data_IF_849690581223
#
_entry.id   IF_849690581223
#
_cell.length_a   1.000
_cell.length_b   1.000
_cell.length_c   1.000
_cell.angle_alpha   90.00
_cell.angle_beta   90.00
_cell.angle_gamma   90.00
#
_symmetry.space_group_name_H-M   'P 1'
#
loop_
_entity.id
_entity.type
_entity.pdbx_description
1 polymer ?
#
# COMPACT_ATOMS: atom_id res chain seq x y z
N UNK A 1 7.29 15.51 -14.72
CA UNK A 1 8.81 14.69 -15.84
C UNK A 1 7.70 13.78 -16.92
N UNK A 2 8.31 14.12 -17.79
CA UNK A 2 8.01 12.89 -19.10
C UNK A 2 8.45 11.62 -18.64
N UNK A 3 7.02 10.79 -18.66
CA UNK A 3 6.94 9.88 -18.61
C UNK A 3 7.53 8.49 -19.57
N UNK A 4 8.84 8.43 -19.85
CA UNK A 4 9.69 7.72 -20.75
C UNK A 4 9.29 6.07 -20.43
N UNK A 5 8.72 5.97 -21.78
CA UNK A 5 7.57 4.53 -22.29
C UNK A 5 9.40 3.86 -22.79
N UNK A 6 9.52 2.89 -21.53
CA UNK A 6 11.34 1.46 -21.97
C UNK A 6 12.01 2.03 -21.37
N UNK A 7 12.23 3.15 -20.99
CA UNK A 7 13.83 3.16 -20.21
C UNK A 7 13.84 4.16 -19.36
N UNK A 8 14.52 3.74 -17.99
CA UNK A 8 14.97 4.62 -16.96
C UNK A 8 14.46 3.55 -15.65
N UNK A 9 14.05 4.46 -14.56
CA UNK A 9 13.58 3.23 -13.01
C UNK A 9 12.12 3.42 -12.80
N UNK A 10 11.32 1.95 -12.96
CA UNK A 10 9.67 1.93 -12.87
C UNK A 10 9.63 3.28 -11.53
N UNK A 11 8.71 3.52 -11.21
CA UNK A 11 7.92 4.21 -10.13
C UNK A 11 6.62 3.51 -9.85
N UNK A 12 6.13 3.36 -8.62
CA UNK A 12 5.12 3.29 -8.58
C UNK A 12 4.40 3.91 -7.94
N UNK A 13 3.16 4.00 -7.82
CA UNK A 13 2.26 4.94 -8.28
C UNK A 13 1.00 4.46 -7.40
N UNK A 14 -0.35 5.10 -7.28
CA UNK A 14 -1.27 4.78 -6.64
C UNK A 14 -2.27 3.83 -7.72
N UNK A 15 -1.77 4.11 -8.84
CA UNK A 15 -2.56 2.85 -9.92
C UNK A 15 -1.69 1.70 -9.77
N UNK A 16 -0.41 1.63 -9.59
CA UNK A 16 -0.22 0.20 -8.98
C UNK A 16 -0.63 -0.31 -7.79
N UNK A 17 -1.30 0.09 -7.28
CA UNK A 17 -2.12 -0.71 -6.01
C UNK A 17 -3.97 -0.96 -6.99
N UNK A 18 -3.81 -1.87 -7.14
CA UNK A 18 -5.06 -2.59 -7.75
C UNK A 18 -5.81 -3.79 -6.72
N UNK A 19 -7.21 -3.98 -6.51
CA UNK A 19 -7.36 -4.64 -5.49
C UNK A 19 -6.60 -5.27 -3.76
N UNK A 20 -6.08 -4.35 -3.63
CA UNK A 20 -5.47 -4.47 -2.48
C UNK A 20 -4.09 -5.17 -2.73
N UNK A 21 -3.59 -5.10 -3.75
CA UNK A 21 -2.47 -6.09 -4.36
C UNK A 21 -2.06 -5.22 -5.16
N UNK A 22 -0.63 -5.18 -5.09
CA UNK A 22 -0.08 -4.72 -6.16
C UNK A 22 0.23 -5.47 -7.41
N UNK A 23 -0.16 -3.74 -8.41
CA UNK A 23 -0.13 -4.66 -10.04
C UNK A 23 1.07 -3.57 -10.97
N UNK A 24 1.77 -4.77 -11.24
CA UNK A 24 2.98 -4.06 -12.24
C UNK A 24 2.83 -4.20 -13.67
N UNK A 25 1.55 -3.92 -14.17
CA UNK A 25 0.97 -3.99 -15.73
C UNK A 25 1.52 -2.93 -16.31
N UNK A 26 1.73 -1.87 -15.76
CA UNK A 26 1.70 -0.45 -15.84
C UNK A 26 2.70 0.50 -14.95
N UNK A 27 3.84 0.55 -15.76
CA UNK A 27 4.42 0.85 -14.80
C UNK A 27 5.23 2.48 -15.46
N UNK A 28 5.11 3.36 -15.05
CA UNK A 28 5.97 4.87 -15.70
C UNK A 28 6.93 4.56 -15.08
N UNK A 29 8.07 5.08 -16.26
CA UNK A 29 9.00 4.99 -15.69
C UNK A 29 9.97 6.34 -15.79
N UNK A 30 11.19 6.99 -14.82
CA UNK A 30 11.71 8.29 -14.83
C UNK A 30 13.31 7.84 -15.00
N UNK A 31 14.16 8.98 -15.47
CA UNK A 31 15.67 9.28 -15.66
C UNK A 31 15.89 10.29 -14.72
N UNK A 32 15.88 9.73 -13.62
CA UNK A 32 16.49 11.28 -12.79
C UNK A 32 17.25 10.40 -11.84
N UNK A 33 18.30 11.57 -11.34
CA UNK A 33 18.87 11.07 -9.77
C UNK A 33 18.14 10.25 -8.77
N UNK A 34 18.40 9.32 -8.38
CA UNK A 34 17.58 8.44 -7.42
C UNK A 34 18.23 8.42 -6.25
N UNK A 35 17.73 8.55 -4.90
CA UNK A 35 18.60 8.20 -3.38
C UNK A 35 18.39 7.05 -3.14
N UNK A 36 19.15 6.52 -2.14
CA UNK A 36 18.97 4.90 -1.76
C UNK A 36 17.63 4.84 -1.14
N UNK A 37 17.55 5.86 -0.36
CA UNK A 37 16.11 5.63 0.47
C UNK A 37 14.94 5.78 -0.30
N UNK A 38 14.58 6.33 -1.67
CA UNK A 38 13.84 6.32 -2.36
C UNK A 38 13.39 4.52 -3.21
N UNK A 39 14.86 3.90 -2.86
CA UNK A 39 14.02 2.41 -3.87
C UNK A 39 13.01 2.07 -2.36
N UNK A 40 12.43 1.46 -3.07
CA UNK A 40 11.36 0.02 -2.47
C UNK A 40 11.97 -1.33 -2.55
N UNK A 41 11.22 -2.10 -1.57
CA UNK A 41 12.07 -3.39 -1.03
C UNK A 41 10.80 -4.82 -1.03
N UNK A 42 10.77 -5.85 -1.24
CA UNK A 42 10.01 -6.59 -1.39
C UNK A 42 10.19 -6.89 0.76
N UNK A 43 8.84 -7.09 0.92
CA UNK A 43 7.81 -7.09 2.29
C UNK A 43 7.42 -5.34 2.72
N UNK A 44 7.99 -4.89 2.06
CA UNK A 44 7.49 -3.23 2.26
C UNK A 44 5.58 -2.92 2.36
N UNK A 45 5.51 -2.08 2.69
CA UNK A 45 3.92 -1.57 2.50
C UNK A 45 4.04 -0.25 1.34
N UNK A 46 3.48 -0.42 0.66
CA UNK A 46 3.22 0.42 -0.51
C UNK A 46 1.79 1.51 -0.15
N UNK A 47 1.97 2.99 -0.05
CA UNK A 47 1.04 3.53 0.89
C UNK A 47 0.48 4.74 -0.30
N UNK A 48 -0.74 5.28 -0.59
CA UNK A 48 -1.20 5.97 -1.54
C UNK A 48 -1.01 7.22 -0.26
N UNK A 49 -0.79 8.63 -0.07
CA UNK A 49 -0.46 9.56 0.93
C UNK A 49 -1.30 10.58 0.35
N UNK A 50 -1.33 10.81 -1.47
CA UNK A 50 -2.43 11.82 -1.75
C UNK A 50 -2.66 11.35 -3.17
N UNK A 51 -3.92 11.65 -3.31
CA UNK A 51 -4.89 11.89 -4.63
C UNK A 51 -5.39 13.25 -4.89
N UNK A 52 -6.07 13.26 -5.86
CA UNK A 52 -7.20 13.68 -6.54
C UNK A 52 -8.54 13.35 -6.21
N UNK A 53 -8.81 11.57 -6.08
CA UNK A 53 -9.56 11.16 -5.46
C UNK A 53 -9.64 10.44 -4.16
N UNK A 54 -10.35 10.98 -3.01
CA UNK A 54 -10.24 10.65 -2.06
C UNK A 54 -10.63 9.07 -1.23
N UNK A 55 -11.10 8.45 -2.22
CA UNK A 55 -11.07 7.33 -1.92
C UNK A 55 -10.00 6.22 -2.39
N UNK A 56 -8.55 7.16 -2.93
CA UNK A 56 -7.38 6.57 -3.21
C UNK A 56 -6.56 6.07 -2.24
N UNK A 57 -6.89 7.54 -1.29
CA UNK A 57 -5.95 7.69 -0.23
C UNK A 57 -6.05 6.58 1.25
N UNK A 58 -5.16 6.35 1.31
CA UNK A 58 -4.86 5.57 2.20
C UNK A 58 -4.90 3.62 1.38
N UNK A 59 -5.24 4.15 0.73
CA UNK A 59 -5.29 2.58 -0.55
C UNK A 59 -3.52 1.68 0.14
N UNK A 60 -3.36 0.76 -0.02
CA UNK A 60 -2.03 -0.22 0.38
C UNK A 60 -2.02 -1.32 -0.41
N UNK A 61 -0.55 -1.75 -0.23
CA UNK A 61 -0.51 -3.38 -0.81
C UNK A 61 1.02 -3.66 -0.11
N UNK A 62 0.94 -4.90 -0.12
CA UNK A 62 2.50 -5.42 0.33
C UNK A 62 3.31 -4.96 -0.92
N UNK A 63 4.61 -4.80 -1.17
CA UNK A 63 5.62 -4.99 -2.52
C UNK A 63 6.09 -6.28 -2.40
N UNK A 64 5.60 -7.05 -3.42
CA UNK A 64 5.98 -8.41 -3.67
C UNK A 64 6.66 -8.83 -5.35
N UNK A 65 7.53 -9.67 -5.31
CA UNK A 65 8.01 -10.14 -6.52
C UNK A 65 8.53 -9.11 -7.42
N UNK A 66 9.02 -7.67 -6.66
CA UNK A 66 10.08 -7.16 -7.71
C UNK A 66 10.87 -7.89 -8.94
N UNK A 67 10.55 -7.41 -10.11
CA UNK A 67 11.49 -7.58 -11.46
C UNK A 67 12.60 -7.09 -11.30
N UNK A 68 12.91 -5.84 -10.96
CA UNK A 68 14.10 -5.00 -10.87
C UNK A 68 13.96 -4.04 -9.76
N UNK A 69 14.81 -3.06 -9.42
CA UNK A 69 15.03 -2.06 -8.93
C UNK A 69 13.78 -0.69 -9.05
N UNK A 70 13.05 -0.88 -8.04
CA UNK A 70 12.01 0.21 -8.09
C UNK A 70 12.06 1.53 -7.18
N UNK A 71 11.29 2.18 -7.58
CA UNK A 71 10.78 3.82 -6.71
C UNK A 71 9.42 3.90 -6.28
N UNK A 72 9.11 4.90 -5.65
CA UNK A 72 7.60 5.18 -5.27
C UNK A 72 7.91 6.67 -5.67
N UNK A 73 6.66 7.21 -6.12
CA UNK A 73 6.04 8.57 -6.81
C UNK A 73 6.12 8.99 -5.43
N UNK A 74 5.93 10.58 -5.45
CA UNK A 74 6.09 11.75 -4.78
C UNK A 74 4.64 11.74 -4.14
N UNK A 75 3.50 10.95 -4.35
CA UNK A 75 2.26 11.06 -3.33
C UNK A 75 2.38 9.37 -3.10
N UNK A 76 3.37 8.82 -3.06
CA UNK A 76 3.53 7.35 -2.42
C UNK A 76 4.10 7.77 -0.99
N UNK A 77 4.03 6.81 -0.01
CA UNK A 77 4.94 6.22 1.26
C UNK A 77 5.19 4.95 0.92
N UNK A 78 6.14 4.85 1.81
CA UNK A 78 6.54 2.94 1.84
C UNK A 78 7.06 2.91 3.34
N UNK A 79 5.90 1.88 3.84
CA UNK A 79 5.97 1.75 5.32
C UNK A 79 7.10 0.01 5.26
N UNK A 80 8.23 0.39 6.59
CA UNK A 80 8.83 -0.76 6.54
C UNK A 80 8.74 -1.43 8.28
N UNK A 81 8.23 -2.23 8.34
CA UNK A 81 8.29 -2.99 9.61
C UNK A 81 8.26 -4.33 9.69
N UNK A 82 8.95 -5.06 10.97
CA UNK A 82 9.18 -7.18 10.82
C UNK A 82 7.11 -6.96 11.26
N UNK A 83 6.41 -6.33 11.38
CA UNK A 83 4.96 -6.55 11.19
C UNK A 83 4.29 -6.72 10.07
N UNK A 84 4.72 -6.50 8.97
CA UNK A 84 4.18 -5.49 7.94
C UNK A 84 3.11 -6.30 7.43
N UNK A 85 2.90 -7.94 7.07
CA UNK A 85 1.55 -8.95 7.12
C UNK A 85 0.27 -8.18 7.85
N UNK A 86 0.60 -8.23 9.31
CA UNK A 86 -0.09 -8.10 10.33
C UNK A 86 -0.69 -5.99 10.08
N UNK A 87 -0.26 -5.83 9.93
CA UNK A 87 0.27 -3.99 9.99
C UNK A 87 -0.99 -3.99 8.82
N UNK A 88 -0.74 -4.15 7.40
CA UNK A 88 -0.97 -4.50 6.03
C UNK A 88 -2.87 -4.58 6.33
N UNK A 89 -3.21 -5.57 7.10
CA UNK A 89 -4.44 -5.61 7.24
C UNK A 89 -5.35 -5.05 8.31
N UNK A 90 -4.30 -4.15 9.09
CA UNK A 90 -4.67 -3.01 9.91
C UNK A 90 -4.97 -1.77 9.23
N UNK A 91 -4.34 -1.70 8.53
CA UNK A 91 -4.18 -0.49 7.35
C UNK A 91 -5.09 -0.75 6.33
N UNK A 92 -5.76 -1.54 5.89
CA UNK A 92 -6.51 -2.25 4.74
C UNK A 92 -8.57 -1.83 5.90
N UNK A 93 -8.10 -1.79 6.86
CA UNK A 93 -9.75 -2.23 7.77
C UNK A 93 -10.27 -1.12 7.63
N UNK A 94 -11.60 -1.17 8.26
CA UNK A 94 -12.25 -0.18 8.29
C UNK A 94 -12.26 0.91 9.18
N UNK A 95 -11.20 0.52 10.51
CA UNK A 95 -11.00 1.23 11.45
C UNK A 95 -9.96 2.54 10.80
N UNK A 96 -8.80 1.65 10.55
CA UNK A 96 -8.31 2.71 9.60
C UNK A 96 -8.03 3.83 9.01
N UNK A 97 -9.58 3.61 7.94
CA UNK A 97 -10.52 4.08 6.79
C UNK A 97 -11.17 5.24 7.59
N UNK A 98 -11.91 4.97 8.54
CA UNK A 98 -12.23 5.77 9.12
C UNK A 98 -11.50 6.87 10.43
N UNK A 99 -10.73 6.14 10.85
CA UNK A 99 -9.27 6.93 11.84
C UNK A 99 -9.14 7.91 10.59
N UNK A 100 -8.41 8.11 9.54
CA UNK A 100 -7.96 8.63 7.97
C UNK A 100 -9.09 9.21 7.96
N UNK A 101 -10.45 9.25 7.89
CA UNK A 101 -11.96 10.50 7.86
C UNK A 101 -12.14 11.27 8.74
N UNK A 102 -12.04 10.68 9.77
CA UNK A 102 -11.46 11.78 11.39
C UNK A 102 -11.11 12.33 11.47
N UNK A 103 -9.56 12.30 10.62
CA UNK A 103 -8.42 13.08 11.23
C UNK A 103 -8.21 14.22 10.34
N UNK A 104 -9.05 13.72 8.67
CA UNK A 104 -8.89 14.62 7.52
C UNK A 104 -10.60 15.58 7.72
N UNK A 105 -10.34 16.76 8.68
CA UNK A 105 -11.47 18.15 8.49
C UNK A 105 -10.87 19.33 7.37
N UNK A 106 -10.11 19.11 6.59
CA UNK A 106 -9.15 19.89 5.95
C UNK A 106 -9.92 19.95 4.27
N UNK A 107 -9.81 20.60 3.73
CA UNK A 107 -10.06 20.63 1.90
C UNK A 107 -9.47 19.73 1.35
N UNK A 108 -7.97 19.32 1.46
CA UNK A 108 -7.02 18.68 0.96
C UNK A 108 -7.42 17.41 1.85
N UNK A 109 -7.87 16.20 1.20
CA UNK A 109 -8.02 14.95 2.00
C UNK A 109 -6.47 14.04 1.60
N UNK A 110 -5.59 13.98 2.87
CA UNK A 110 -4.77 13.23 2.52
C UNK A 110 -3.95 12.32 3.96
N UNK A 111 -3.33 11.73 3.36
CA UNK A 111 -2.22 10.95 4.54
C UNK A 111 -1.11 11.19 5.03
N UNK A 112 -0.67 11.84 6.46
CA UNK A 112 0.22 12.53 6.50
C UNK A 112 1.35 11.30 7.21
N UNK A 113 2.40 11.91 7.58
CA UNK A 113 3.05 10.84 8.34
C UNK A 113 3.00 11.35 9.82
N UNK A 114 2.29 12.44 10.46
CA UNK A 114 2.29 12.74 11.42
C UNK A 114 0.56 11.44 11.89
N UNK A 115 -0.15 11.69 10.79
CA UNK A 115 -1.03 10.56 10.93
C UNK A 115 -1.21 9.61 11.58
N UNK A 116 0.03 8.53 10.11
CA UNK A 116 0.67 7.68 10.60
C UNK A 116 1.32 7.14 11.69
N UNK A 117 2.42 8.53 12.29
CA UNK A 117 2.53 8.01 13.81
C UNK A 117 1.97 7.97 15.05
N UNK A 118 0.66 8.37 14.75
CA UNK A 118 -0.49 8.95 15.67
C UNK A 118 -1.59 7.95 15.73
N UNK A 119 -1.74 6.99 14.57
CA UNK A 119 -2.47 5.71 14.40
C UNK A 119 -2.02 4.98 15.29
N UNK A 120 -2.82 4.70 16.33
CA UNK A 120 -3.04 3.29 17.08
C UNK A 120 -2.99 2.06 16.77
N UNK A 121 -2.57 1.43 16.57
CA UNK A 121 -2.57 -0.04 16.00
C UNK A 121 -2.67 -0.86 17.15
N UNK A 122 -3.27 -1.88 17.47
CA UNK A 122 -3.29 -3.18 18.95
C UNK A 122 -2.21 -3.94 17.84
N UNK A 123 -0.61 -4.28 18.80
CA UNK A 123 0.48 -5.02 18.45
C UNK A 123 -0.08 -6.56 19.24
N UNK A 124 -0.77 -7.23 19.20
CA UNK A 124 -0.62 -8.73 19.78
C UNK A 124 0.51 -9.50 19.29
N UNK A 125 1.36 -10.75 20.58
CA UNK A 125 2.29 -10.92 20.15
C UNK A 125 1.69 -12.05 18.69
N UNK A 126 3.47 -11.83 18.55
CA UNK A 126 3.80 -12.37 16.59
C UNK A 126 2.94 -13.70 16.49
N UNK A 127 2.65 -14.61 17.48
CA UNK A 127 2.07 -15.77 17.23
C UNK A 127 0.56 -15.38 16.92
N UNK A 128 -0.18 -14.79 17.89
CA UNK A 128 -1.65 -14.32 17.72
C UNK A 128 -1.86 -13.35 15.83
N UNK A 129 -0.82 -12.46 15.73
CA UNK A 129 -0.76 -11.63 14.52
C UNK A 129 -0.62 -12.60 13.05
N UNK A 130 0.38 -13.59 13.24
CA UNK A 130 -0.11 -14.89 12.07
C UNK A 130 -0.81 -15.59 12.02
N UNK A 131 -1.72 -16.05 13.57
CA UNK A 131 -3.37 -16.71 13.38
C UNK A 131 -4.42 -15.48 12.66
N UNK A 132 -4.34 -14.29 12.97
CA UNK A 132 -5.21 -13.50 12.30
C UNK A 132 -4.64 -13.20 11.10
N UNK A 133 -3.32 -13.28 10.57
CA UNK A 133 -3.29 -12.45 9.02
C UNK A 133 -3.59 -13.94 8.41
N UNK A 134 -3.83 -15.58 8.47
CA UNK A 134 -3.71 -16.64 8.09
C UNK A 134 -5.48 -16.82 7.95
N UNK A 135 -6.18 -16.48 8.76
CA UNK A 135 -7.64 -16.64 9.02
C UNK A 135 -8.57 -15.42 8.11
N UNK A 136 -7.59 -14.49 7.88
CA UNK A 136 -8.21 -13.09 6.87
C UNK A 136 -7.74 -13.78 5.50
N UNK A 137 -6.79 -14.26 5.72
CA UNK A 137 -6.13 -15.19 4.13
C UNK A 137 -7.11 -16.36 3.68
N UNK A 138 -7.62 -17.04 4.70
CA UNK A 138 -8.30 -18.22 4.18
C UNK A 138 -9.64 -17.95 3.60
N UNK A 139 -10.54 -16.66 4.51
CA UNK A 139 -11.83 -15.97 4.35
C UNK A 139 -11.75 -15.34 3.21
N UNK A 140 -10.71 -14.89 2.92
CA UNK A 140 -10.50 -14.01 0.97
C UNK A 140 -10.60 -15.18 0.53
N UNK A 141 -9.49 -16.21 0.60
CA UNK A 141 -9.83 -17.21 -0.06
C UNK A 141 -10.82 -17.79 -0.93
N UNK A 142 -11.43 -18.51 0.44
CA UNK A 142 -13.26 -18.52 0.55
C UNK A 142 -14.21 -17.86 0.04
N UNK A 143 -14.03 -16.59 -0.49
CA UNK A 143 -15.04 -15.63 -0.83
C UNK A 143 -14.61 -15.63 -2.39
N UNK A 144 -13.37 -15.64 -2.75
CA UNK A 144 -13.01 -15.41 -4.05
C UNK A 144 -13.18 -16.71 -4.98
N UNK A 145 -13.44 -18.00 -4.14
CA UNK A 145 -13.62 -18.89 -4.69
C UNK A 145 -15.32 -19.54 -4.65
N UNK A 146 -16.18 -18.52 -4.25
CA UNK A 146 -17.52 -18.46 -4.33
C UNK A 146 -18.09 -17.87 -5.55
N UNK A 147 -16.96 -16.61 -5.62
CA UNK A 147 -16.93 -15.42 -6.74
C UNK A 147 -17.06 -16.04 -8.00
N UNK A 148 -16.22 -16.75 -8.27
CA UNK A 148 -15.32 -17.33 -9.04
C UNK A 148 -16.45 -18.74 -9.91
N UNK A 149 -17.15 -19.12 -8.91
CA UNK A 149 -18.56 -20.04 -9.45
C UNK A 149 -19.67 -18.93 -9.44
N UNK A 150 -20.25 -17.98 -9.44
CA UNK A 150 -21.07 -17.33 -9.96
C UNK A 150 -21.55 -16.75 -11.14
N UNK A 151 -20.01 -16.68 -11.69
CA UNK A 151 -19.78 -16.34 -13.16
C UNK A 151 -19.84 -17.38 -14.03
#
# INVERSE_FOLDING_TARGET
PEDLIGTGIPVLRSHNIQDEKLCLSDLARVQTKIFENQYVSNGSILICTRNGSKNLVGKCAIIENLPEKMVFGAFMAVFRSKFNPYILRYLQSFYFKDYLRESNSTQIYQLTQNMLRNALIPIPPISEQKRIVAKIEEIFNALDGIQSNLV
#
